data_IF_691633402464
#
_entry.id   IF_691633402464
#
_cell.length_a   1.000
_cell.length_b   1.000
_cell.length_c   1.000
_cell.angle_alpha   90.00
_cell.angle_beta   90.00
_cell.angle_gamma   90.00
#
_symmetry.space_group_name_H-M   'P 1'
#
loop_
_entity.id
_entity.type
_entity.pdbx_description
1 polymer ?
#
# COMPACT_ATOMS: atom_id res chain seq x y z
N UNK A 1 -21.66 -22.01 24.00
CA UNK A 1 -20.67 -21.12 24.71
C UNK A 1 -19.87 -20.73 23.49
N UNK A 2 -20.11 -19.38 22.94
CA UNK A 2 -19.11 -18.72 22.25
C UNK A 2 -17.77 -18.17 23.25
N UNK A 3 -16.71 -19.02 23.41
CA UNK A 3 -15.38 -18.55 23.81
C UNK A 3 -15.29 -17.23 23.42
N UNK A 4 -15.28 -16.26 23.92
CA UNK A 4 -14.94 -14.75 23.49
C UNK A 4 -13.19 -14.72 24.16
N UNK A 5 -12.40 -14.95 22.81
CA UNK A 5 -10.97 -14.54 23.33
C UNK A 5 -10.76 -12.98 24.18
N UNK A 6 -10.19 -13.33 25.32
CA UNK A 6 -9.56 -11.55 26.13
C UNK A 6 -9.10 -10.41 24.79
N UNK A 7 -9.35 -9.20 25.01
CA UNK A 7 -8.91 -8.64 24.04
C UNK A 7 -7.58 -8.24 24.27
N UNK A 8 -6.83 -8.51 23.42
CA UNK A 8 -5.14 -8.64 23.54
C UNK A 8 -4.87 -7.83 22.24
N UNK A 9 -3.19 -7.46 22.57
CA UNK A 9 -2.89 -6.60 21.26
C UNK A 9 -2.44 -7.87 19.99
N UNK A 10 -2.06 -9.27 20.14
CA UNK A 10 -1.98 -10.42 19.50
C UNK A 10 -3.08 -10.37 18.85
N UNK A 11 -4.40 -10.71 19.92
CA UNK A 11 -5.58 -10.72 18.65
C UNK A 11 -5.78 -9.48 17.74
N UNK A 12 -5.47 -8.19 18.26
CA UNK A 12 -5.71 -6.66 17.62
C UNK A 12 -5.19 -7.07 16.10
N UNK A 13 -3.79 -7.23 16.19
CA UNK A 13 -3.40 -7.53 14.99
C UNK A 13 -3.82 -8.85 14.10
N UNK A 14 -4.15 -9.81 14.67
CA UNK A 14 -4.42 -11.16 14.24
C UNK A 14 -5.87 -10.02 13.21
N UNK A 15 -6.41 -9.57 13.60
CA UNK A 15 -7.96 -8.79 12.91
C UNK A 15 -7.15 -8.24 11.86
N UNK A 16 -6.37 -7.11 12.00
CA UNK A 16 -5.59 -6.39 11.10
C UNK A 16 -5.58 -7.75 9.82
N UNK A 17 -4.51 -8.83 10.05
CA UNK A 17 -3.98 -9.51 9.15
C UNK A 17 -4.90 -10.01 8.31
N UNK A 18 -5.99 -10.87 9.23
CA UNK A 18 -7.22 -11.40 8.55
C UNK A 18 -8.27 -10.10 7.45
N UNK A 19 -8.23 -8.94 7.76
CA UNK A 19 -9.00 -7.65 7.46
C UNK A 19 -8.03 -7.60 5.90
N UNK A 20 -6.91 -7.29 5.41
CA UNK A 20 -5.65 -7.54 4.44
C UNK A 20 -5.76 -8.30 3.58
N UNK A 21 -6.01 -9.87 4.53
CA UNK A 21 -6.23 -10.79 3.69
C UNK A 21 -7.38 -11.12 2.55
N UNK A 22 -8.83 -10.38 3.06
CA UNK A 22 -10.25 -9.98 2.76
C UNK A 22 -10.51 -8.85 1.59
N UNK A 23 -9.14 -8.15 2.40
CA UNK A 23 -9.46 -6.89 1.34
C UNK A 23 -8.34 -7.41 0.33
N UNK A 24 -7.22 -7.79 -0.23
CA UNK A 24 -6.36 -8.78 -1.17
C UNK A 24 -7.69 -9.77 -2.14
N UNK A 25 -8.26 -9.82 -1.49
CA UNK A 25 -9.22 -10.64 -2.14
C UNK A 25 -10.68 -9.92 -2.63
N UNK A 26 -10.73 -8.55 -2.54
CA UNK A 26 -11.52 -7.89 -2.51
C UNK A 26 -13.04 -8.09 -2.06
N UNK A 27 -12.68 -8.69 -0.78
CA UNK A 27 -13.63 -8.55 0.22
C UNK A 27 -14.30 -7.34 0.85
N UNK A 28 -14.59 -6.45 0.32
CA UNK A 28 -14.40 -5.34 1.20
C UNK A 28 -15.02 -4.96 2.58
N UNK A 29 -16.33 -5.34 2.35
CA UNK A 29 -16.86 -5.10 3.31
C UNK A 29 -17.28 -6.11 4.55
N UNK A 30 -16.24 -7.74 4.29
CA UNK A 30 -15.78 -8.56 5.08
C UNK A 30 -14.52 -7.75 5.73
N UNK A 31 -13.26 -7.68 4.99
CA UNK A 31 -12.25 -6.77 5.21
C UNK A 31 -12.75 -5.72 6.24
N UNK A 32 -13.56 -4.58 6.39
CA UNK A 32 -13.85 -3.70 7.43
C UNK A 32 -14.52 -4.41 8.65
N UNK A 33 -15.44 -5.28 8.61
CA UNK A 33 -15.79 -6.51 9.94
C UNK A 33 -14.58 -6.90 10.80
N UNK A 34 -13.68 -7.11 10.37
CA UNK A 34 -12.30 -7.44 10.74
C UNK A 34 -11.39 -5.79 11.06
N UNK A 35 -11.21 -5.09 10.38
CA UNK A 35 -11.02 -3.60 11.05
C UNK A 35 -11.12 -3.23 12.03
N UNK A 36 -13.03 -3.40 12.63
CA UNK A 36 -13.64 -2.61 12.91
C UNK A 36 -12.98 -3.51 14.58
N UNK A 37 -13.49 -4.81 14.33
CA UNK A 37 -13.05 -5.86 15.51
C UNK A 37 -11.78 -5.50 15.74
N UNK A 38 -10.96 -5.54 15.05
CA UNK A 38 -9.35 -5.06 15.41
C UNK A 38 -9.43 -3.48 16.15
N UNK A 39 -10.23 -2.47 15.84
CA UNK A 39 -10.16 -1.19 16.89
C UNK A 39 -11.05 -1.58 18.10
N UNK A 40 -11.93 -2.52 18.60
CA UNK A 40 -12.74 -2.75 19.64
C UNK A 40 -11.97 -3.46 20.72
N UNK A 41 -10.57 -4.16 20.16
CA UNK A 41 -9.55 -4.74 20.69
C UNK A 41 -8.81 -3.28 21.10
N UNK A 42 -8.38 -3.23 20.01
CA UNK A 42 -7.43 -1.61 20.32
C UNK A 42 -8.05 -0.45 21.73
N UNK A 43 -9.13 -0.26 21.78
CA UNK A 43 -9.73 0.92 22.70
C UNK A 43 -9.87 0.11 24.20
N UNK A 44 -10.41 -1.53 24.18
CA UNK A 44 -10.31 -1.85 24.93
C UNK A 44 -9.09 -2.00 26.13
N UNK A 45 -7.69 -2.37 24.81
CA UNK A 45 -6.33 -2.64 26.26
C UNK A 45 -5.69 -0.61 26.12
N UNK A 46 -6.51 -0.04 25.48
CA UNK A 46 -6.25 1.28 25.85
C UNK A 46 -6.98 2.01 27.20
N UNK A 47 -7.64 1.82 27.29
CA UNK A 47 -8.78 1.96 28.13
C UNK A 47 -8.19 1.18 29.72
N UNK A 48 -7.25 0.09 29.55
CA UNK A 48 -6.63 -0.46 30.75
C UNK A 48 -5.26 -0.14 30.93
N UNK A 49 -4.88 0.71 29.73
CA UNK A 49 -3.36 1.20 30.05
C UNK A 49 -2.90 2.51 30.78
N UNK A 50 -2.53 2.20 32.11
CA UNK A 50 -1.97 3.53 33.25
C UNK A 50 -0.80 4.81 32.16
N UNK A 51 -0.10 4.24 30.92
CA UNK A 51 0.55 5.14 30.78
C UNK A 51 -0.21 5.46 29.21
N UNK A 52 0.00 6.80 29.32
CA UNK A 52 -0.30 8.27 28.47
C UNK A 52 0.25 8.05 26.92
N UNK A 53 1.67 7.92 26.75
CA UNK A 53 2.55 7.50 25.82
C UNK A 53 2.23 6.36 25.07
N UNK A 54 1.56 5.26 25.67
CA UNK A 54 1.21 3.74 25.08
C UNK A 54 -0.43 3.99 25.02
N UNK A 55 -0.52 5.09 25.46
CA UNK A 55 -2.55 5.21 25.24
C UNK A 55 -2.44 6.18 23.51
N UNK A 56 -1.35 6.95 23.55
CA UNK A 56 -1.07 7.01 22.33
C UNK A 56 -0.75 6.80 21.15
N UNK A 57 0.12 5.87 21.38
CA UNK A 57 0.63 5.37 20.30
C UNK A 57 -0.67 3.64 20.22
N UNK A 58 -1.50 3.55 20.74
CA UNK A 58 -2.28 2.63 20.47
C UNK A 58 -3.33 3.68 20.16
N UNK A 59 -3.95 4.31 20.28
CA UNK A 59 -4.47 5.58 19.41
C UNK A 59 -4.06 5.67 17.82
N UNK A 60 -3.01 6.24 17.81
CA UNK A 60 -2.60 6.08 16.17
C UNK A 60 -3.05 4.53 15.32
N UNK A 61 -2.93 3.03 16.02
CA UNK A 61 -3.42 2.08 15.51
C UNK A 61 -4.85 2.29 15.03
N UNK A 62 -5.52 2.81 15.87
CA UNK A 62 -7.04 2.72 15.55
C UNK A 62 -7.20 3.82 14.11
N UNK A 63 -6.63 5.31 14.68
CA UNK A 63 -6.94 5.85 13.83
C UNK A 63 -6.45 5.70 12.52
N UNK A 64 -5.52 4.49 12.89
CA UNK A 64 -5.16 3.49 11.10
C UNK A 64 -6.00 2.80 10.71
N UNK A 65 -6.40 1.88 11.27
CA UNK A 65 -7.55 1.08 11.18
C UNK A 65 -8.64 1.81 10.44
N UNK A 66 -9.15 3.03 11.21
CA UNK A 66 -10.48 3.64 10.73
C UNK A 66 -10.18 4.43 9.03
N UNK A 67 -9.07 4.85 8.72
CA UNK A 67 -8.74 5.41 7.60
C UNK A 67 -9.13 4.45 6.55
N UNK A 68 -8.18 3.07 6.95
CA UNK A 68 -8.43 1.72 5.63
C UNK A 68 -9.76 1.54 5.92
N UNK A 69 -10.50 1.67 6.82
CA UNK A 69 -12.32 1.38 6.55
C UNK A 69 -12.81 2.13 5.30
N UNK A 70 -12.59 3.47 5.56
CA UNK A 70 -12.80 4.45 4.91
C UNK A 70 -12.02 4.12 3.52
N UNK A 71 -11.46 3.02 3.27
CA UNK A 71 -10.33 3.37 1.72
C UNK A 71 -11.48 2.24 1.27
N UNK A 72 -11.88 1.09 2.52
CA UNK A 72 -12.29 0.14 2.19
C UNK A 72 -14.07 0.39 1.66
N UNK A 73 -14.65 1.47 1.94
CA UNK A 73 -16.09 1.75 1.80
C UNK A 73 -15.79 2.35 0.51
N UNK A 74 -14.75 3.20 0.10
CA UNK A 74 -14.83 3.96 -1.18
C UNK A 74 -14.66 3.11 -2.33
N UNK A 75 -14.09 1.64 -2.44
CA UNK A 75 -13.53 0.66 -2.83
C UNK A 75 -14.57 -0.11 -3.42
N UNK A 76 -15.83 -0.71 -2.69
CA UNK A 76 -16.88 -1.22 -2.29
C UNK A 76 -17.78 -0.51 -2.74
N UNK A 77 -17.69 0.77 -2.93
CA UNK A 77 -19.23 1.34 -3.72
C UNK A 77 -18.73 1.54 -5.51
N UNK A 78 -17.64 1.86 -5.70
CA UNK A 78 -16.75 1.96 -6.77
C UNK A 78 -17.05 0.57 -7.42
N UNK A 79 -16.84 -0.79 -7.02
CA UNK A 79 -17.15 -1.79 -7.60
C UNK A 79 -18.44 -2.17 -7.43
N UNK A 80 -19.56 -1.93 -6.85
CA UNK A 80 -20.90 -1.57 -6.88
C UNK A 80 -21.58 -0.89 -7.66
N UNK A 81 -20.73 0.42 -8.08
CA UNK A 81 -21.63 0.89 -9.32
C UNK A 81 -21.11 0.81 -11.12
N UNK A 82 -19.48 -0.13 -10.81
CA UNK A 82 -18.97 -0.71 -11.75
C UNK A 82 -20.23 -1.59 -12.33
N UNK A 83 -20.75 -2.53 -11.06
CA UNK A 83 -21.47 -3.84 -11.58
C UNK A 83 -22.97 -2.89 -11.84
N UNK A 84 -22.89 -2.01 -11.78
CA UNK A 84 -24.46 -1.76 -12.03
C UNK A 84 -24.48 -1.04 -12.87
N UNK A 85 -23.45 -0.28 -13.62
CA UNK A 85 -23.42 0.30 -14.49
C UNK A 85 -23.71 -1.00 -15.74
N UNK A 86 -22.45 -2.16 -15.57
CA UNK A 86 -22.29 -3.17 -16.52
C UNK A 86 -23.60 -3.98 -16.80
N UNK A 87 -24.26 -4.14 -15.58
CA UNK A 87 -26.07 -4.63 -15.51
C UNK A 87 -26.84 -3.84 -16.39
N UNK A 88 -26.75 -3.03 -16.55
CA UNK A 88 -27.67 -1.69 -17.00
C UNK A 88 -27.53 -1.30 -18.80
N UNK A 89 -25.96 -1.78 -19.17
CA UNK A 89 -25.53 -1.77 -20.53
C UNK A 89 -26.09 -3.50 -21.08
N UNK A 90 -25.94 -4.44 -20.20
CA UNK A 90 -26.40 -5.61 -20.56
C UNK A 90 -27.87 -5.75 -20.98
N UNK A 91 -29.01 -5.22 -19.73
CA UNK A 91 -29.90 -5.11 -20.30
C UNK A 91 -30.71 -4.15 -20.90
N UNK A 92 -29.73 -3.01 -21.47
CA UNK A 92 -29.78 -2.20 -22.86
C UNK A 92 -29.52 -3.29 -24.46
N UNK A 93 -28.54 -4.31 -24.00
CA UNK A 93 -28.29 -4.81 -25.36
C UNK A 93 -29.42 -5.91 -25.04
N UNK A 94 -29.82 -6.21 -24.49
CA UNK A 94 -31.27 -8.09 -24.28
C UNK A 94 -32.25 -6.81 -24.58
N UNK A 95 -32.31 -5.51 -24.49
CA UNK A 95 -33.64 -4.49 -25.39
C UNK A 95 -33.72 -4.73 -26.35
N UNK A 96 -32.19 -4.11 -26.99
CA UNK A 96 -32.16 -4.00 -28.39
C UNK A 96 -32.29 -5.56 -29.17
N UNK A 97 -31.86 -6.78 -28.77
CA UNK A 97 -32.01 -7.73 -29.53
C UNK A 97 -33.80 -8.34 -29.34
N UNK A 98 -33.94 -8.07 -28.28
CA UNK A 98 -35.70 -8.31 -28.00
C UNK A 98 -36.33 -7.48 -29.47
N UNK A 99 -35.70 -6.27 -29.52
CA UNK A 99 -36.57 -5.45 -30.94
C UNK A 99 -36.37 -5.50 -32.54
N UNK A 100 -35.65 -6.24 -32.43
CA UNK A 100 -34.59 -6.90 -33.63
C UNK A 100 -34.94 -7.99 -34.44
N UNK A 101 -35.88 -8.62 -33.76
CA UNK A 101 -36.57 -10.00 -34.55
C UNK A 101 -37.46 -9.60 -35.40
N UNK A 102 -37.32 -8.55 -36.46
CA UNK A 102 -38.12 -8.23 -37.14
C UNK A 102 -37.39 -7.60 -38.24
N UNK A 103 -36.98 -8.37 -39.11
CA UNK A 103 -36.44 -8.70 -40.14
C UNK A 103 -35.26 -8.46 -40.50
N UNK A 104 -34.69 -9.80 -41.64
CA UNK A 104 -33.23 -10.46 -42.10
C UNK A 104 -33.10 -9.65 -43.35
N UNK A 105 -32.67 -8.65 -43.91
CA UNK A 105 -31.69 -8.36 -44.67
C UNK A 105 -31.15 -7.34 -44.23
N UNK A 106 -29.33 -7.01 -44.22
CA UNK A 106 -28.55 -6.57 -45.14
C UNK A 106 -27.11 -6.45 -44.34
N UNK A 107 -26.30 -6.96 -45.28
CA UNK A 107 -24.46 -7.55 -45.05
C UNK A 107 -24.04 -6.36 -44.58
N UNK A 108 -23.24 -6.02 -43.40
CA UNK A 108 -22.19 -4.67 -43.84
C UNK A 108 -20.86 -5.35 -43.22
N UNK A 109 -19.82 -5.76 -44.05
CA UNK A 109 -18.57 -6.03 -43.53
C UNK A 109 -17.68 -4.81 -42.78
N UNK A 110 -17.44 -4.90 -41.47
CA UNK A 110 -16.41 -3.91 -41.28
C UNK A 110 -15.17 -4.79 -40.42
N UNK A 111 -13.92 -5.18 -40.29
CA UNK A 111 -13.14 -5.71 -39.94
C UNK A 111 -12.92 -5.84 -38.29
N UNK A 112 -12.41 -7.09 -37.39
CA UNK A 112 -11.84 -6.71 -36.42
C UNK A 112 -10.23 -6.65 -36.23
N UNK A 113 -10.40 -5.47 -35.29
CA UNK A 113 -8.70 -5.54 -35.03
C UNK A 113 -8.44 -5.53 -33.42
N UNK A 114 -7.17 -6.11 -33.17
CA UNK A 114 -6.85 -6.51 -31.89
C UNK A 114 -6.38 -5.68 -30.51
N UNK A 115 -6.43 -5.92 -29.58
CA UNK A 115 -5.84 -5.53 -28.43
C UNK A 115 -5.38 -4.28 -28.32
N UNK A 116 -5.35 -3.77 -27.35
CA UNK A 116 -4.38 -2.99 -26.64
C UNK A 116 -4.03 -3.42 -24.81
N UNK A 117 -3.55 -3.37 -24.52
CA UNK A 117 -2.63 -3.80 -22.87
C UNK A 117 -2.78 -2.17 -22.50
N UNK A 118 -3.16 -1.24 -21.79
CA UNK A 118 -2.85 -0.42 -21.20
C UNK A 118 -2.12 -0.65 -19.95
N UNK A 119 -1.33 -0.12 -19.46
CA UNK A 119 0.14 0.32 -18.94
C UNK A 119 -0.49 1.37 -18.14
N UNK A 120 -1.06 0.92 -16.59
CA UNK A 120 -1.88 2.58 -15.81
C UNK A 120 -0.39 3.05 -15.49
N UNK A 121 0.05 4.44 -15.87
CA UNK A 121 0.90 5.24 -15.92
C UNK A 121 -0.15 6.70 -14.64
N UNK A 122 0.72 7.10 -13.69
CA UNK A 122 -0.53 7.83 -12.70
C UNK A 122 -1.07 9.05 -13.16
N UNK A 123 -0.73 9.97 -14.75
CA UNK A 123 -0.96 11.15 -14.95
C UNK A 123 -2.69 10.73 -15.79
N UNK A 124 -3.27 9.78 -15.42
CA UNK A 124 -4.63 9.39 -16.54
C UNK A 124 -5.33 9.92 -15.77
N UNK A 125 -5.33 10.09 -13.93
CA UNK A 125 -6.78 10.45 -13.55
C UNK A 125 -7.34 11.79 -13.58
N UNK A 126 -6.41 12.93 -14.07
CA UNK A 126 -6.88 14.06 -13.92
C UNK A 126 -7.97 14.69 -15.65
N UNK A 127 -7.10 13.75 -16.36
CA UNK A 127 -7.61 13.86 -18.13
C UNK A 127 -8.81 13.11 -18.12
N UNK A 128 -8.77 11.79 -16.99
CA UNK A 128 -10.33 11.07 -17.03
C UNK A 128 -11.56 11.66 -16.36
N UNK A 129 -10.87 12.60 -15.18
CA UNK A 129 -12.11 13.58 -14.74
C UNK A 129 -12.73 14.35 -15.52
N UNK A 130 -11.60 15.12 -16.43
CA UNK A 130 -12.33 16.00 -17.61
C UNK A 130 -12.48 15.40 -18.55
N UNK A 131 -12.72 14.13 -18.88
CA UNK A 131 -13.28 13.19 -20.13
C UNK A 131 -15.00 13.15 -19.30
N UNK A 132 -14.77 12.59 -17.90
CA UNK A 132 -16.20 12.33 -17.44
C UNK A 132 -17.23 13.54 -17.52
N UNK A 133 -15.80 14.87 -17.13
CA UNK A 133 -16.84 16.44 -16.75
C UNK A 133 -17.93 16.73 -18.09
N UNK A 134 -17.23 16.77 -19.22
CA UNK A 134 -17.82 16.77 -20.29
C UNK A 134 -18.67 16.43 -21.02
N UNK A 135 -18.98 14.51 -20.34
CA UNK A 135 -19.78 13.64 -20.84
C UNK A 135 -21.12 13.76 -19.47
N UNK A 136 -21.16 14.75 -18.46
CA UNK A 136 -22.09 14.99 -17.81
C UNK A 136 -22.50 16.54 -18.13
N UNK A 137 -22.25 17.15 -18.65
CA UNK A 137 -22.38 18.59 -18.57
C UNK A 137 -22.42 18.76 -20.13
N UNK A 138 -23.46 18.30 -21.20
CA UNK A 138 -23.14 19.01 -22.53
C UNK A 138 -23.17 20.11 -23.17
N UNK A 139 -22.74 20.90 -23.37
CA UNK A 139 -22.64 22.14 -23.70
C UNK A 139 -23.48 22.09 -24.63
N UNK A 140 -25.25 23.20 -24.44
CA UNK A 140 -26.36 23.27 -25.10
C UNK A 140 -25.80 24.19 -26.43
N UNK A 141 -25.75 23.90 -27.56
CA UNK A 141 -26.11 24.87 -28.43
C UNK A 141 -27.60 25.05 -29.22
N UNK A 142 -27.35 26.39 -29.21
CA UNK A 142 -28.93 27.08 -29.07
C UNK A 142 -29.20 27.15 -30.62
N UNK A 143 -30.64 26.06 -30.75
CA UNK A 143 -31.69 26.21 -31.62
C UNK A 143 -33.02 26.14 -31.23
N UNK A 144 -33.49 27.57 -31.78
CA UNK A 144 -35.07 27.97 -31.36
C UNK A 144 -36.05 27.44 -31.61
N UNK A 145 -37.22 26.99 -30.69
CA UNK A 145 -38.32 27.66 -31.09
C UNK A 145 -39.42 27.21 -29.44
N UNK A 146 -40.42 28.40 -29.22
CA UNK A 146 -41.64 27.64 -28.43
C UNK A 146 -42.37 26.32 -27.95
N UNK A 147 -41.95 26.65 -26.29
CA UNK A 147 -43.35 26.11 -25.99
C UNK A 147 -43.44 26.76 -24.25
N UNK A 148 -44.57 26.64 -23.40
CA UNK A 148 -45.48 27.34 -22.35
C UNK A 148 -45.31 27.53 -21.45
N UNK A 149 -45.63 28.87 -20.70
CA UNK A 149 -45.26 29.57 -19.45
C UNK A 149 -45.03 28.65 -17.94
N UNK A 150 -45.55 27.06 -17.97
CA UNK A 150 -45.67 26.65 -16.73
C UNK A 150 -44.50 25.88 -15.95
N UNK A 151 -43.67 25.75 -17.49
CA UNK A 151 -42.37 25.13 -17.28
C UNK A 151 -41.18 25.83 -16.55
N UNK A 152 -41.60 27.41 -17.01
CA UNK A 152 -40.47 27.86 -16.50
C UNK A 152 -39.56 28.35 -15.16
N UNK A 153 -40.29 28.32 -14.21
CA UNK A 153 -39.88 28.35 -12.96
C UNK A 153 -39.03 27.17 -12.25
N UNK A 154 -39.43 25.93 -12.50
CA UNK A 154 -38.68 24.64 -12.33
C UNK A 154 -37.12 24.71 -12.71
N UNK A 155 -37.40 25.33 -14.22
CA UNK A 155 -36.37 25.21 -15.48
C UNK A 155 -35.50 25.83 -14.86
N UNK A 156 -35.47 27.00 -14.40
CA UNK A 156 -34.48 28.49 -13.51
C UNK A 156 -34.17 27.67 -12.12
N UNK A 157 -34.72 27.16 -11.38
CA UNK A 157 -34.34 26.36 -10.62
C UNK A 157 -33.56 25.22 -9.91
N UNK A 158 -33.37 24.28 -11.72
CA UNK A 158 -32.82 23.32 -11.67
C UNK A 158 -31.38 23.87 -12.84
N UNK A 159 -31.49 24.61 -13.40
CA UNK A 159 -30.26 25.47 -13.57
C UNK A 159 -29.59 26.22 -12.49
N UNK A 160 -29.99 26.75 -11.75
CA UNK A 160 -29.40 27.30 -10.62
C UNK A 160 -28.25 26.29 -9.59
N UNK A 161 -29.52 24.84 -9.68
CA UNK A 161 -28.99 23.87 -8.64
C UNK A 161 -27.69 23.06 -9.72
N UNK A 162 -27.75 23.06 -10.92
CA UNK A 162 -26.65 22.86 -11.86
C UNK A 162 -25.76 23.88 -11.87
N UNK A 163 -25.87 24.88 -11.64
CA UNK A 163 -24.43 25.85 -11.38
C UNK A 163 -23.86 25.77 -10.19
N UNK A 164 -24.54 25.99 -9.35
CA UNK A 164 -23.79 25.16 -7.98
C UNK A 164 -23.30 23.91 -7.66
N UNK A 165 -23.76 22.99 -8.15
CA UNK A 165 -23.18 21.74 -8.66
C UNK A 165 -21.53 22.20 -8.91
N UNK A 166 -22.12 22.51 -10.34
CA UNK A 166 -20.62 22.51 -11.30
C UNK A 166 -19.74 23.44 -10.66
N UNK A 167 -20.21 24.60 -9.83
CA UNK A 167 -18.92 25.52 -9.26
C UNK A 167 -18.33 24.83 -7.57
N UNK A 168 -19.30 23.94 -7.34
CA UNK A 168 -19.08 22.24 -6.15
C UNK A 168 -17.89 21.81 -6.80
N UNK A 169 -18.35 21.35 -8.11
CA UNK A 169 -17.20 20.29 -8.69
C UNK A 169 -15.66 20.92 -9.14
N UNK A 170 -15.94 22.22 -9.69
CA UNK A 170 -14.64 22.53 -9.73
C UNK A 170 -13.91 23.06 -8.68
N UNK A 171 -14.44 23.50 -7.54
CA UNK A 171 -13.96 23.70 -6.15
C UNK A 171 -13.07 22.38 -5.45
N UNK A 172 -14.09 21.27 -5.69
CA UNK A 172 -13.63 20.05 -5.38
C UNK A 172 -12.29 19.65 -6.36
N UNK A 173 -12.85 19.81 -7.29
CA UNK A 173 -11.32 19.34 -8.18
C UNK A 173 -10.34 20.25 -8.19
N UNK A 174 -10.11 21.57 -8.09
CA UNK A 174 -9.13 22.71 -7.24
C UNK A 174 -8.84 21.99 -6.21
N UNK A 175 -9.40 21.89 -5.11
CA UNK A 175 -9.15 21.50 -3.77
C UNK A 175 -8.43 19.66 -3.71
N UNK A 176 -8.99 18.91 -5.09
CA UNK A 176 -8.33 17.71 -5.08
C UNK A 176 -6.55 18.01 -5.88
N UNK A 177 -6.71 19.04 -6.87
CA UNK A 177 -5.17 19.02 -7.28
C UNK A 177 -3.95 19.82 -6.23
N UNK A 178 -5.00 20.72 -5.29
CA UNK A 178 -3.67 21.16 -4.67
C UNK A 178 -3.39 20.13 -3.73
N UNK A 179 -4.16 18.97 -3.16
CA UNK A 179 -3.13 17.87 -2.57
C UNK A 179 -2.98 17.01 -3.15
N UNK A 180 -2.58 17.16 -4.40
CA UNK A 180 -1.55 15.97 -5.05
C UNK A 180 -0.58 16.87 -5.10
N UNK A 181 -0.18 17.73 -5.71
CA UNK A 181 1.02 19.07 -5.88
C UNK A 181 1.46 18.94 -4.20
N UNK A 182 0.42 19.22 -2.84
CA UNK A 182 0.72 18.73 -1.74
C UNK A 182 2.01 17.56 -1.52
N UNK A 183 0.94 16.97 -1.77
CA UNK A 183 1.69 15.29 -1.61
C UNK A 183 3.01 15.13 -2.29
N UNK A 184 3.31 15.72 -3.59
CA UNK A 184 3.99 15.69 -4.18
C UNK A 184 5.57 16.22 -3.78
N UNK A 185 4.96 17.46 -3.28
CA UNK A 185 6.17 18.67 -2.56
C UNK A 185 6.61 17.86 -1.14
N UNK A 186 5.65 17.00 -0.49
CA UNK A 186 6.17 16.09 0.69
C UNK A 186 6.89 15.37 0.48
N UNK A 187 6.72 14.52 -0.52
CA UNK A 187 7.75 13.78 -1.17
C UNK A 187 9.24 14.34 -1.47
N UNK A 188 9.09 15.39 -2.22
CA UNK A 188 10.22 16.29 -2.43
C UNK A 188 11.35 16.53 -1.08
N UNK A 189 10.39 17.07 -0.28
CA UNK A 189 10.99 17.71 1.14
C UNK A 189 11.60 16.12 1.92
N UNK A 190 10.31 14.83 2.16
CA UNK A 190 11.16 13.92 2.74
C UNK A 190 12.27 13.28 2.27
N UNK A 191 12.41 13.32 0.63
CA UNK A 191 14.02 13.36 0.47
C UNK A 191 14.79 14.05 0.36
N UNK A 192 14.67 14.95 0.60
CA UNK A 192 15.53 16.13 0.85
C UNK A 192 16.07 15.88 2.49
N UNK A 193 15.58 15.77 3.31
CA UNK A 193 15.27 15.62 4.86
C UNK A 193 16.39 14.00 4.93
N UNK A 194 15.94 13.36 4.02
CA UNK A 194 16.44 12.05 3.94
C UNK A 194 18.27 12.11 3.82
N UNK A 195 18.29 12.92 2.67
CA UNK A 195 19.59 13.51 1.78
C UNK A 195 20.45 13.94 3.41
N UNK A 196 19.68 14.72 3.89
CA UNK A 196 20.03 15.76 4.86
C UNK A 196 20.57 14.68 6.10
N UNK A 197 19.35 14.02 6.28
CA UNK A 197 20.01 13.07 8.02
C UNK A 197 21.14 12.11 7.48
N UNK A 198 21.26 11.91 6.14
CA UNK A 198 22.58 10.91 5.29
C UNK A 198 23.69 11.96 5.69
N UNK A 199 23.56 12.88 5.15
CA UNK A 199 24.94 14.09 5.46
C UNK A 199 25.13 14.28 6.68
N UNK A 200 24.38 14.49 7.35
CA UNK A 200 24.73 15.08 9.01
C UNK A 200 25.04 13.30 9.35
N UNK A 201 24.76 12.25 9.44
CA UNK A 201 25.40 11.12 9.58
C UNK A 201 26.70 10.99 9.26
N UNK A 202 27.27 11.40 8.12
CA UNK A 202 28.65 11.31 7.56
C UNK A 202 29.42 12.45 8.17
N UNK A 203 28.69 13.55 8.84
CA UNK A 203 29.57 14.57 9.75
C UNK A 203 29.92 14.63 10.59
N UNK A 204 28.66 13.67 11.59
CA UNK A 204 29.32 13.23 12.67
C UNK A 204 30.59 11.99 12.59
N UNK A 205 30.00 11.41 11.63
CA UNK A 205 31.23 10.38 11.23
C UNK A 205 32.69 11.08 10.92
N UNK A 206 32.61 12.27 10.30
CA UNK A 206 33.90 13.13 9.89
C UNK A 206 34.15 13.86 11.60
N UNK A 207 33.34 14.15 11.88
CA UNK A 207 33.96 15.30 13.45
C UNK A 207 34.94 14.23 14.49
N UNK A 208 34.38 12.47 14.40
CA UNK A 208 34.94 11.72 15.07
C UNK A 208 36.51 11.13 14.60
N UNK A 209 36.48 11.50 13.47
CA UNK A 209 37.67 11.22 12.66
C UNK A 209 38.54 11.49 12.87
N UNK A 210 38.86 13.43 13.69
CA UNK A 210 39.25 14.43 13.34
C UNK A 210 40.36 14.57 15.28
N UNK A 211 40.27 13.36 15.58
CA UNK A 211 41.37 13.00 16.92
C UNK A 211 42.35 11.78 17.08
N UNK A 212 42.21 11.16 15.96
CA UNK A 212 43.03 10.07 15.67
C UNK A 212 43.65 10.08 14.30
N UNK A 213 44.43 10.80 14.68
CA UNK A 213 46.00 10.65 13.37
C UNK A 213 46.62 9.77 13.82
N UNK A 214 46.71 8.26 13.72
CA UNK A 214 47.80 7.65 13.83
C UNK A 214 47.23 6.39 12.41
N UNK A 215 47.60 6.46 11.73
CA UNK A 215 48.03 5.15 10.50
C UNK A 215 48.03 4.10 11.08
N UNK A 216 47.31 3.39 10.85
CA UNK A 216 47.20 1.98 10.73
C UNK A 216 46.23 1.26 10.77
N UNK A 217 44.85 1.01 11.46
CA UNK A 217 44.12 0.32 12.02
C UNK A 217 42.62 0.77 10.73
N UNK A 218 42.37 0.88 9.79
CA UNK A 218 41.27 1.35 9.12
C UNK A 218 40.82 0.16 8.10
N UNK A 219 41.68 -0.97 8.46
CA UNK A 219 41.16 -2.81 8.12
C UNK A 219 40.49 -3.63 9.50
N UNK A 220 40.82 -2.68 10.65
CA UNK A 220 40.51 -3.20 12.32
C UNK A 220 39.03 -2.69 12.37
N UNK A 221 38.60 -1.84 12.00
CA UNK A 221 37.38 -1.39 12.53
C UNK A 221 36.06 -2.34 11.78
N UNK A 222 36.57 -3.42 10.91
CA UNK A 222 35.52 -4.21 9.70
C UNK A 222 35.52 -5.58 10.72
N UNK A 223 36.91 -5.68 11.89
CA UNK A 223 36.80 -6.44 12.83
C UNK A 223 36.83 -7.48 13.97
N UNK A 224 35.37 -8.26 13.71
CA UNK A 224 35.28 -9.09 15.01
C UNK A 224 34.51 -8.09 15.89
N UNK A 225 32.46 -8.86 15.30
CA UNK A 225 32.18 -9.14 16.85
C UNK A 225 30.46 -9.15 15.83
N UNK A 226 29.55 -10.05 15.77
CA UNK A 226 28.25 -10.20 15.23
C UNK A 226 28.41 -10.78 13.83
N UNK A 227 27.48 -11.72 13.19
CA UNK A 227 26.44 -11.77 12.23
C UNK A 227 26.24 -10.34 11.65
N UNK A 228 26.26 -9.57 10.39
CA UNK A 228 26.17 -8.62 9.88
C UNK A 228 24.66 -8.19 9.89
N UNK A 229 24.29 -7.81 11.54
CA UNK A 229 22.44 -7.76 11.09
C UNK A 229 22.14 -6.56 10.75
N UNK A 230 21.40 -5.93 9.73
CA UNK A 230 20.62 -4.89 9.50
C UNK A 230 19.69 -4.71 10.83
N UNK A 231 19.14 -3.41 10.81
CA UNK A 231 18.65 -2.77 11.84
C UNK A 231 16.58 -3.28 11.56
N UNK A 232 16.27 -3.35 9.75
CA UNK A 232 15.32 -4.11 9.62
C UNK A 232 15.29 -6.24 9.62
N UNK A 233 16.06 -6.29 9.70
CA UNK A 233 16.61 -7.71 10.40
C UNK A 233 16.43 -8.24 11.63
N UNK A 234 16.90 -7.06 12.20
CA UNK A 234 16.58 -7.36 13.93
C UNK A 234 15.29 -6.76 14.44
N UNK A 235 14.45 -6.27 13.38
CA UNK A 235 13.12 -6.29 14.08
C UNK A 235 12.51 -7.51 13.96
N UNK A 236 12.68 -7.96 12.72
CA UNK A 236 12.02 -9.23 11.67
C UNK A 236 12.59 -10.66 12.94
N UNK A 237 13.84 -10.49 13.35
CA UNK A 237 13.73 -11.56 13.97
C UNK A 237 13.30 -11.51 15.32
N UNK A 238 12.78 -10.08 16.41
CA UNK A 238 12.02 -9.94 17.24
C UNK A 238 12.93 -9.26 18.22
N UNK A 239 13.80 -8.38 17.64
CA UNK A 239 14.20 -7.31 18.52
C UNK A 239 15.43 -8.37 19.46
N UNK A 240 16.26 -8.73 19.38
CA UNK A 240 16.96 -9.51 21.20
C UNK A 240 17.87 -8.74 21.13
N UNK A 241 18.44 -8.89 22.67
CA UNK A 241 19.54 -8.58 23.08
C UNK A 241 19.49 -6.37 23.38
N UNK A 242 17.93 -5.85 23.65
CA UNK A 242 17.96 -4.49 23.76
C UNK A 242 17.80 -3.85 23.05
N UNK A 243 19.23 -4.06 21.65
CA UNK A 243 19.27 -2.84 20.92
C UNK A 243 20.19 -4.01 19.35
N UNK A 244 19.70 -3.23 18.04
CA UNK A 244 20.55 -3.92 16.86
C UNK A 244 22.58 -4.13 17.54
N UNK A 245 22.78 -3.31 18.24
CA UNK A 245 24.04 -2.72 17.98
C UNK A 245 25.06 -3.41 19.32
N UNK A 246 24.23 -3.66 20.29
CA UNK A 246 24.23 -4.74 21.57
C UNK A 246 24.58 -6.63 21.45
N UNK A 247 23.00 -6.76 20.63
CA UNK A 247 23.11 -7.84 19.74
C UNK A 247 23.96 -8.15 18.53
N UNK A 248 24.12 -7.22 18.02
CA UNK A 248 25.23 -7.57 17.04
C UNK A 248 26.87 -8.38 17.49
N UNK A 249 27.03 -7.33 18.41
CA UNK A 249 28.04 -7.42 19.34
C UNK A 249 28.26 -8.65 19.94
N UNK A 250 26.99 -9.77 20.26
CA UNK A 250 27.19 -10.68 21.49
C UNK A 250 26.82 -12.09 20.20
N UNK A 251 27.62 -12.68 20.07
CA UNK A 251 27.02 -14.21 19.39
C UNK A 251 25.93 -14.34 19.88
N UNK A 252 25.63 -14.84 20.99
CA UNK A 252 24.45 -16.07 21.43
C UNK A 252 22.97 -14.89 20.63
N UNK A 253 22.99 -13.93 21.03
CA UNK A 253 21.90 -12.47 20.66
C UNK A 253 21.98 -12.98 18.93
N UNK A 254 23.03 -12.65 18.40
CA UNK A 254 23.42 -12.51 16.92
C UNK A 254 22.55 -13.77 16.57
N UNK A 255 22.98 -14.93 16.62
CA UNK A 255 22.77 -16.14 16.58
C UNK A 255 21.16 -16.96 16.53
N UNK A 256 20.80 -16.26 17.29
CA UNK A 256 19.18 -16.41 17.77
C UNK A 256 18.66 -15.43 17.38
N UNK A 257 19.06 -14.58 16.51
CA UNK A 257 18.43 -13.41 15.77
C UNK A 257 18.33 -14.25 14.67
N UNK A 258 19.46 -14.54 14.14
CA UNK A 258 19.98 -15.52 12.64
C UNK A 258 19.04 -16.31 12.23
N UNK A 259 18.60 -17.47 13.53
CA UNK A 259 17.51 -18.24 13.85
C UNK A 259 16.30 -18.08 13.64
N UNK A 260 15.80 -17.00 14.38
CA UNK A 260 14.25 -17.06 14.46
C UNK A 260 14.05 -16.00 12.93
N UNK A 261 15.07 -15.29 12.29
CA UNK A 261 15.07 -14.78 10.82
C UNK A 261 14.61 -16.24 10.08
N UNK A 262 15.54 -16.92 10.20
CA UNK A 262 15.32 -18.36 8.89
C UNK A 262 13.86 -19.24 9.25
N UNK A 263 13.67 -19.27 10.83
CA UNK A 263 12.40 -20.04 10.96
C UNK A 263 10.96 -19.15 10.50
N UNK A 264 11.61 -18.05 10.70
CA UNK A 264 10.31 -16.55 9.69
C UNK A 264 9.98 -16.49 8.05
N UNK A 265 11.46 -16.75 7.39
CA UNK A 265 11.34 -16.95 6.12
C UNK A 265 12.02 -18.17 5.39
N UNK A 266 13.03 -18.87 6.10
CA UNK A 266 13.69 -19.74 5.50
C UNK A 266 13.01 -20.70 4.42
N UNK A 267 12.19 -20.82 4.17
CA UNK A 267 10.89 -21.37 3.35
C UNK A 267 10.48 -20.38 2.19
N UNK A 268 10.73 -19.45 2.29
CA UNK A 268 9.57 -18.92 1.45
C UNK A 268 10.23 -18.62 -0.01
N UNK A 269 11.29 -19.14 -0.29
CA UNK A 269 12.04 -19.61 -1.52
C UNK A 269 12.10 -20.89 -1.90
N UNK A 270 11.73 -21.68 -1.26
CA UNK A 270 12.30 -23.46 -1.34
C UNK A 270 10.92 -24.36 -2.12
N UNK A 271 10.23 -23.79 -2.23
CA UNK A 271 8.66 -24.35 -3.09
C UNK A 271 8.16 -25.51 -2.40
N UNK A 272 8.35 -25.67 -0.91
CA UNK A 272 8.31 -26.99 -0.19
C UNK A 272 9.21 -27.95 0.08
N UNK A 273 10.41 -27.50 -0.39
CA UNK A 273 12.09 -28.01 -0.10
C UNK A 273 12.56 -27.38 1.29
N UNK A 274 13.08 -28.72 2.03
CA UNK A 274 14.29 -28.24 2.69
C UNK A 274 14.97 -27.31 2.61
N UNK A 275 14.91 -26.05 3.79
CA UNK A 275 16.06 -25.24 3.00
C UNK A 275 17.53 -25.71 2.96
N UNK A 276 18.19 -25.05 2.25
CA UNK A 276 19.79 -25.10 2.29
C UNK A 276 20.47 -24.45 2.77
N UNK A 277 22.09 -24.30 2.59
CA UNK A 277 22.69 -22.97 2.95
C UNK A 277 22.88 -22.47 2.30
N UNK A 278 22.77 -22.76 1.29
CA UNK A 278 22.58 -21.57 0.24
C UNK A 278 21.51 -20.75 0.26
N UNK A 279 20.57 -21.09 0.46
CA UNK A 279 18.66 -20.31 0.86
C UNK A 279 18.87 -19.92 2.23
N UNK A 280 19.68 -20.43 3.21
CA UNK A 280 19.96 -19.26 4.67
C UNK A 280 21.10 -18.40 4.17
N UNK A 281 22.15 -18.17 3.22
CA UNK A 281 23.26 -17.33 3.47
C UNK A 281 22.30 -16.27 2.32
N UNK A 282 21.74 -16.41 1.17
CA UNK A 282 21.05 -15.84 -0.12
C UNK A 282 20.16 -14.90 0.92
N UNK A 283 19.06 -15.75 2.05
CA UNK A 283 18.47 -14.63 2.18
C UNK A 283 18.80 -13.62 3.73
N UNK A 284 20.12 -13.97 4.29
CA UNK A 284 20.95 -13.60 5.35
C UNK A 284 21.12 -12.21 4.30
N UNK A 285 21.54 -12.13 3.33
CA UNK A 285 22.14 -11.48 2.78
C UNK A 285 20.88 -10.07 1.59
N UNK A 286 20.40 -10.98 1.36
CA UNK A 286 19.76 -10.34 0.45
C UNK A 286 17.34 -10.32 1.35
N UNK A 287 17.47 -9.96 2.18
CA UNK A 287 16.05 -10.05 3.14
C UNK A 287 15.18 -11.14 2.70
N UNK A 288 13.90 -11.12 2.72
CA UNK A 288 13.50 -12.44 2.60
C UNK A 288 12.97 -12.88 1.34
N UNK A 289 13.36 -12.35 0.65
CA UNK A 289 13.38 -12.79 -1.35
C UNK A 289 14.69 -12.71 -0.95
N UNK A 290 15.79 -12.52 -0.64
CA UNK A 290 17.30 -12.77 -0.95
C UNK A 290 17.60 -13.69 -2.16
N UNK A 291 17.54 -14.94 -1.68
CA UNK A 291 17.27 -16.54 -2.65
C UNK A 291 16.99 -16.10 -3.97
N UNK A 292 16.12 -15.37 -4.33
CA UNK A 292 15.61 -14.88 -5.85
C UNK A 292 16.21 -14.05 -6.70
N UNK A 293 16.77 -13.48 -5.91
CA UNK A 293 17.60 -11.63 -6.12
C UNK A 293 19.27 -12.52 -6.82
N UNK A 294 19.86 -12.10 -7.97
CA UNK A 294 20.91 -12.38 -8.66
C UNK A 294 21.90 -11.81 -7.81
N UNK A 295 22.03 -10.20 -7.49
CA UNK A 295 22.89 -10.27 -6.38
C UNK A 295 23.23 -11.15 -5.40
N UNK A 296 22.88 -11.73 -4.80
CA UNK A 296 22.98 -12.49 -3.68
C UNK A 296 24.01 -13.89 -3.97
N UNK A 297 23.78 -14.05 -5.15
CA UNK A 297 24.92 -15.11 -5.86
C UNK A 297 26.55 -14.88 -5.39
N UNK A 298 26.91 -13.83 -5.83
CA UNK A 298 28.26 -13.50 -5.35
C UNK A 298 28.79 -13.26 -3.83
N UNK A 299 27.34 -13.28 -2.87
CA UNK A 299 27.62 -13.64 -1.56
C UNK A 299 27.83 -14.95 -1.05
N UNK A 300 26.80 -15.91 -1.81
CA UNK A 300 26.80 -17.72 -1.96
C UNK A 300 28.16 -17.89 -2.11
N UNK A 301 28.57 -17.61 -3.18
CA UNK A 301 29.94 -17.98 -3.66
C UNK A 301 30.81 -17.98 -2.85
N UNK A 302 31.22 -16.66 -2.27
CA UNK A 302 32.12 -16.15 -1.12
C UNK A 302 31.96 -17.50 0.51
N UNK A 303 30.60 -17.53 0.86
CA UNK A 303 30.01 -18.55 2.17
C UNK A 303 30.78 -20.16 1.31
N UNK A 304 30.07 -20.28 0.13
CA UNK A 304 30.51 -21.84 -0.49
C UNK A 304 31.77 -22.07 -0.28
N UNK A 305 32.88 -20.90 -0.76
CA UNK A 305 34.37 -20.84 -0.89
C UNK A 305 34.89 -21.16 0.74
N UNK A 306 34.37 -20.50 2.01
CA UNK A 306 34.70 -21.11 3.21
C UNK A 306 33.92 -22.29 4.00
N UNK A 307 33.04 -22.63 3.36
CA UNK A 307 31.85 -23.91 3.85
C UNK A 307 32.90 -24.84 2.83
N UNK A 308 33.23 -24.89 2.04
CA UNK A 308 33.96 -26.36 0.89
C UNK A 308 35.50 -26.47 1.81
N UNK A 309 35.53 -25.66 2.17
CA UNK A 309 37.42 -25.87 2.96
C UNK A 309 37.50 -26.68 4.18
N UNK A 310 36.16 -26.51 4.82
CA UNK A 310 35.48 -27.23 6.08
C UNK A 310 35.31 -28.60 6.28
#
# INVERSE_FOLDING_TARGET
>A
MQFHEPPSLPLAHQKIRLGDIQASAHKWTVAMEYYAAAIECFKAIQNSLPDENLRFTIQAQITQCDKTIQVCRLKDRSEQAIKLQQAERLSKLTRAHSTSNLNPSTKSNRPMTRHNTIQLENHDVLSGMDSFAAFIFPKQTSTTDSAPKIAKKNEKHDAHKIEELQMSYEALKTHLKAAFDDIERLKHENNQLRIQREASTIQEQNEMTLSTNSDDDNDRIRLRLGCQLKQVYWIDCGKPGGSLEACSKDKACSEKCVRAYMARYGSRCTNGRTPTCQDYARIHNGGPTGCQKTATIRYWNKVAACYNFG
#
